data_IF_929315471996
#
_entry.id   IF_929315471996
#
_cell.length_a   1.000
_cell.length_b   1.000
_cell.length_c   1.000
_cell.angle_alpha   90.00
_cell.angle_beta   90.00
_cell.angle_gamma   90.00
#
_symmetry.space_group_name_H-M   'P 1'
#
loop_
_entity.id
_entity.type
_entity.pdbx_description
1 polymer ?
#
# COMPACT_ATOMS: atom_id res chain seq x y z
N UNK A 1 21.42 -9.15 5.68
CA UNK A 1 20.49 -10.28 5.50
C UNK A 1 18.76 -10.23 5.76
N UNK A 2 18.39 -10.01 4.34
CA UNK A 2 17.16 -9.99 4.57
C UNK A 2 16.10 -11.01 4.52
N UNK A 3 15.56 -10.97 5.71
CA UNK A 3 15.01 -12.18 6.36
C UNK A 3 13.95 -12.30 4.88
N UNK A 4 13.48 -13.43 3.91
CA UNK A 4 12.91 -14.41 2.96
C UNK A 4 11.04 -13.94 3.82
N UNK A 5 10.44 -13.33 2.89
CA UNK A 5 8.82 -13.25 3.34
C UNK A 5 8.44 -15.10 3.84
N UNK A 6 7.96 -15.24 4.65
CA UNK A 6 7.02 -16.44 5.29
C UNK A 6 5.37 -15.83 5.96
N UNK A 7 4.55 -16.58 5.56
CA UNK A 7 3.25 -16.80 6.19
C UNK A 7 3.22 -17.07 7.52
N UNK A 8 3.90 -18.00 7.85
CA UNK A 8 4.21 -18.43 9.65
C UNK A 8 4.69 -17.03 9.91
N UNK A 9 5.77 -16.09 9.93
CA UNK A 9 6.22 -14.69 10.33
C UNK A 9 4.90 -14.06 10.41
N UNK A 10 4.17 -13.63 8.92
CA UNK A 10 3.57 -12.82 8.96
C UNK A 10 2.21 -12.77 10.16
N UNK A 11 1.97 -14.36 10.38
CA UNK A 11 1.32 -14.09 11.16
C UNK A 11 1.61 -14.18 13.01
N UNK A 12 2.81 -14.49 13.05
CA UNK A 12 3.47 -14.30 14.44
C UNK A 12 3.38 -12.52 14.49
N UNK A 13 3.67 -11.95 13.41
CA UNK A 13 3.73 -10.77 13.60
C UNK A 13 1.92 -10.02 13.60
N UNK A 14 1.02 -10.46 13.46
CA UNK A 14 0.00 -10.26 13.13
C UNK A 14 -0.64 -10.62 14.57
N UNK A 15 -0.48 -11.45 15.20
CA UNK A 15 -1.28 -11.78 16.74
C UNK A 15 -0.01 -10.95 17.73
N UNK A 16 0.94 -10.55 17.53
CA UNK A 16 1.97 -9.68 18.66
C UNK A 16 1.38 -8.73 18.19
N UNK A 17 0.92 -7.85 17.25
CA UNK A 17 0.84 -6.78 16.64
C UNK A 17 -0.36 -6.59 17.00
N UNK A 18 -1.92 -7.35 17.49
CA UNK A 18 -2.85 -7.49 17.90
C UNK A 18 -2.80 -8.15 19.22
N UNK A 19 -1.78 -8.62 19.83
CA UNK A 19 -2.38 -7.96 21.58
C UNK A 19 -1.89 -7.01 22.09
N UNK A 20 -0.49 -6.34 21.18
CA UNK A 20 -0.70 -4.89 21.65
C UNK A 20 -1.45 -3.88 21.49
N UNK A 21 -2.72 -4.09 19.81
CA UNK A 21 -3.51 -3.38 20.40
C UNK A 21 -4.75 -3.51 21.02
N UNK A 22 -4.72 -5.08 21.59
CA UNK A 22 -5.74 -5.16 22.41
C UNK A 22 -4.91 -4.39 23.99
N UNK A 23 -4.16 -4.40 24.12
CA UNK A 23 -3.54 -3.64 25.94
C UNK A 23 -4.00 -2.04 25.26
N UNK A 24 -3.17 -1.79 23.65
CA UNK A 24 -3.80 -0.38 23.75
C UNK A 24 -4.99 0.04 24.10
N UNK A 25 -6.32 -0.97 24.05
CA UNK A 25 -7.72 -0.64 23.95
C UNK A 25 -7.55 0.20 25.53
N UNK A 26 -7.22 -0.52 26.27
CA UNK A 26 -7.50 -0.53 27.87
C UNK A 26 -6.50 0.87 28.52
N UNK A 27 -5.65 1.53 27.61
CA UNK A 27 -4.54 2.49 27.89
C UNK A 27 -5.43 4.15 27.78
N UNK A 28 -4.59 4.88 28.59
CA UNK A 28 -5.39 6.62 28.34
C UNK A 28 -5.04 7.07 27.33
N UNK A 29 -3.97 6.39 26.47
CA UNK A 29 -3.98 6.88 25.26
C UNK A 29 -4.96 6.61 24.03
N UNK A 30 -5.44 5.20 23.97
CA UNK A 30 -6.37 4.86 23.39
C UNK A 30 -8.03 5.74 23.71
N UNK A 31 -7.90 6.31 25.32
CA UNK A 31 -9.16 6.82 25.72
C UNK A 31 -8.94 8.63 24.92
N UNK A 32 -8.19 8.87 24.53
CA UNK A 32 -7.69 10.58 24.22
C UNK A 32 -8.29 10.35 22.80
N UNK A 33 -8.45 8.99 21.75
CA UNK A 33 -8.79 9.10 20.22
C UNK A 33 -10.71 9.60 20.23
N UNK A 34 -10.78 10.22 19.41
CA UNK A 34 -11.86 10.14 18.88
C UNK A 34 -13.16 9.31 18.96
N UNK A 35 -14.42 9.06 18.67
CA UNK A 35 -15.14 7.82 18.50
C UNK A 35 -14.80 7.53 17.33
N UNK A 36 -14.83 8.25 15.94
CA UNK A 36 -14.00 7.27 14.61
C UNK A 36 -13.11 6.58 14.64
N UNK A 37 -11.58 7.26 15.50
CA UNK A 37 -10.47 6.81 15.35
C UNK A 37 -10.51 5.58 16.39
N UNK A 38 -11.22 5.79 17.48
CA UNK A 38 -11.29 4.16 18.30
C UNK A 38 -12.17 3.21 17.09
N UNK A 39 -12.98 3.49 16.45
CA UNK A 39 -13.50 2.08 15.42
C UNK A 39 -12.75 2.11 14.60
N UNK A 40 -11.90 2.91 14.13
CA UNK A 40 -10.41 2.80 12.75
C UNK A 40 -9.29 2.64 13.62
N UNK A 41 -9.19 2.08 15.02
CA UNK A 41 -7.72 2.19 15.33
C UNK A 41 -7.32 0.31 15.18
N UNK A 42 -8.16 -0.35 15.41
CA UNK A 42 -7.57 -2.09 14.93
C UNK A 42 -7.09 -1.89 13.46
N UNK A 43 -8.08 -1.55 12.32
CA UNK A 43 -7.76 -1.74 11.21
C UNK A 43 -6.80 -0.98 10.86
N UNK A 44 -6.57 -0.23 11.51
CA UNK A 44 -5.01 1.04 10.75
C UNK A 44 -3.97 0.44 11.62
N UNK A 45 -4.20 -0.32 13.23
CA UNK A 45 -2.87 -0.80 13.06
C UNK A 45 -2.32 -2.14 12.62
N UNK A 46 -3.36 -2.96 12.39
CA UNK A 46 -3.17 -4.10 11.92
C UNK A 46 -2.94 -4.30 10.68
N UNK A 47 -3.58 -2.97 9.81
CA UNK A 47 -2.66 -3.15 8.19
C UNK A 47 -1.71 -2.20 8.18
N UNK A 48 -1.39 -1.48 9.22
CA UNK A 48 -0.14 -0.88 8.85
C UNK A 48 1.08 -2.15 9.45
N UNK A 49 0.93 -2.52 10.06
CA UNK A 49 1.70 -4.07 10.52
C UNK A 49 2.04 -4.95 9.37
N UNK A 50 0.65 -5.43 9.11
CA UNK A 50 0.63 -6.32 7.81
C UNK A 50 1.51 -5.76 6.68
N UNK A 51 1.26 -4.61 6.59
CA UNK A 51 1.70 -3.75 4.93
C UNK A 51 3.39 -3.21 5.28
N UNK A 52 4.00 -2.70 6.56
CA UNK A 52 5.14 -2.89 6.96
C UNK A 52 5.92 -4.00 6.33
N UNK A 53 5.38 -5.97 6.99
CA UNK A 53 6.11 -6.96 6.81
C UNK A 53 6.01 -7.21 5.27
N UNK A 54 4.84 -7.10 4.78
CA UNK A 54 4.42 -7.83 3.55
C UNK A 54 4.84 -7.07 2.08
N UNK A 55 5.26 -5.61 2.48
CA UNK A 55 5.16 -4.79 1.65
C UNK A 55 6.88 -4.08 1.78
N UNK A 56 7.59 -4.22 2.86
CA UNK A 56 8.91 -3.35 2.91
C UNK A 56 9.88 -4.43 4.23
N UNK A 57 9.20 -6.27 4.58
CA UNK A 57 9.96 -6.96 4.86
C UNK A 57 10.58 -6.59 6.11
N UNK A 58 9.57 -5.76 6.88
CA UNK A 58 9.73 -5.17 8.41
C UNK A 58 9.08 -5.80 9.47
N UNK A 59 9.86 -6.81 9.82
CA UNK A 59 8.90 -6.72 11.66
C UNK A 59 9.18 -5.30 12.61
N UNK A 60 8.11 -5.58 13.28
CA UNK A 60 8.09 -4.27 14.46
C UNK A 60 9.47 -3.73 15.01
N UNK A 61 10.49 -4.53 15.40
CA UNK A 61 11.33 -4.34 15.92
C UNK A 61 12.30 -2.91 14.63
N UNK A 62 12.06 -3.52 13.80
CA UNK A 62 12.53 -2.72 12.83
C UNK A 62 12.41 -1.72 11.83
N UNK A 63 11.25 -0.94 12.53
CA UNK A 63 9.84 0.10 12.05
C UNK A 63 11.18 1.28 12.32
N UNK A 64 10.81 2.31 11.37
CA UNK A 64 11.56 3.11 11.57
C UNK A 64 10.99 4.31 10.74
N UNK A 65 11.29 5.50 10.73
CA UNK A 65 11.21 6.85 9.93
C UNK A 65 10.91 6.72 8.34
N UNK A 66 11.46 6.37 8.01
CA UNK A 66 11.50 6.19 6.53
C UNK A 66 10.56 5.58 5.86
N UNK A 67 10.29 4.18 6.39
CA UNK A 67 9.46 2.27 6.00
C UNK A 67 8.25 3.32 6.54
N UNK A 68 7.64 4.07 8.19
CA UNK A 68 6.91 3.76 8.12
C UNK A 68 6.06 5.41 6.94
N UNK A 69 7.01 6.20 6.99
CA UNK A 69 6.71 7.34 5.87
C UNK A 69 5.96 6.55 4.77
N UNK A 70 6.90 5.27 3.86
CA UNK A 70 6.17 4.99 3.10
C UNK A 70 5.24 4.37 2.93
N UNK A 71 5.00 3.52 4.48
CA UNK A 71 3.99 2.91 4.27
C UNK A 71 2.62 3.52 4.61
N UNK A 72 2.66 4.82 5.27
CA UNK A 72 1.55 5.83 5.11
C UNK A 72 1.34 6.74 3.87
N UNK A 73 2.35 7.18 2.59
CA UNK A 73 2.18 7.92 1.98
C UNK A 73 1.72 6.92 0.65
N UNK A 74 2.60 6.04 0.48
CA UNK A 74 2.78 5.11 -0.78
C UNK A 74 1.89 3.85 -0.72
N UNK A 75 1.86 2.78 0.30
CA UNK A 75 1.12 1.48 0.33
C UNK A 75 -0.18 1.60 0.79
N UNK A 76 0.03 2.20 1.66
CA UNK A 76 -1.51 2.60 2.13
C UNK A 76 -2.79 3.23 1.22
N UNK A 77 -2.32 4.05 0.63
CA UNK A 77 -3.20 5.17 -0.27
C UNK A 77 -3.35 4.58 -1.53
N UNK A 78 -2.17 3.74 -2.04
CA UNK A 78 -2.62 2.63 -3.32
C UNK A 78 -2.76 1.46 -3.28
N UNK A 79 -3.31 0.85 -2.00
CA UNK A 79 -3.93 -0.61 -1.27
C UNK A 79 -5.29 -1.14 -0.97
N UNK A 80 -5.32 0.12 0.26
CA UNK A 80 -6.63 0.09 0.70
C UNK A 80 -7.65 0.62 0.19
N UNK A 81 -8.85 -0.29 0.14
CA UNK A 81 -10.00 0.58 -0.19
C UNK A 81 -10.78 0.56 1.01
N UNK A 82 -11.08 1.75 1.43
CA UNK A 82 -11.57 2.48 2.82
C UNK A 82 -12.58 3.37 2.40
N UNK A 83 -13.09 4.16 3.48
CA UNK A 83 -13.83 5.28 3.50
C UNK A 83 -12.71 6.32 3.99
N UNK A 84 -13.20 7.46 3.70
CA UNK A 84 -12.06 8.59 3.90
C UNK A 84 -11.62 8.54 5.65
N UNK A 85 -12.68 8.78 6.40
CA UNK A 85 -12.76 8.56 7.75
C UNK A 85 -11.59 7.52 8.03
N UNK A 86 -11.19 6.11 7.40
CA UNK A 86 -9.91 5.35 7.65
C UNK A 86 -8.87 5.92 7.48
N UNK A 87 -8.11 7.16 6.39
CA UNK A 87 -7.23 7.27 6.44
C UNK A 87 -7.31 9.02 7.19
N UNK A 88 -8.41 9.30 7.63
CA UNK A 88 -8.42 10.36 8.36
C UNK A 88 -7.60 10.27 10.02
N UNK A 89 -8.50 8.78 10.65
CA UNK A 89 -7.76 8.25 11.49
C UNK A 89 -5.87 7.57 11.41
N UNK A 90 -5.53 7.57 10.58
CA UNK A 90 -4.41 6.78 10.24
C UNK A 90 -3.42 7.37 11.10
N UNK A 91 -3.25 8.83 11.01
CA UNK A 91 -1.88 9.53 11.64
C UNK A 91 -2.52 9.56 13.58
N UNK A 92 -3.38 10.02 14.28
CA UNK A 92 -3.60 9.78 15.02
C UNK A 92 -3.76 8.75 15.82
N UNK A 93 -4.35 7.51 15.27
CA UNK A 93 -4.10 6.28 16.13
C UNK A 93 -2.91 5.42 15.60
N UNK A 94 -1.79 6.14 15.04
CA UNK A 94 -0.68 5.54 14.95
C UNK A 94 0.06 6.41 15.89
N UNK A 95 -0.18 7.31 16.02
CA UNK A 95 0.45 8.56 16.42
C UNK A 95 0.44 8.44 18.56
N UNK A 96 -1.02 7.85 18.70
CA UNK A 96 -1.68 7.71 20.04
C UNK A 96 -0.82 5.90 20.40
N UNK A 97 -0.84 5.14 19.42
CA UNK A 97 -0.44 3.61 19.38
C UNK A 97 0.90 3.75 19.92
N UNK A 98 2.07 4.40 18.95
CA UNK A 98 3.02 4.61 19.21
C UNK A 98 3.57 4.52 20.34
N UNK A 99 2.84 6.23 21.09
CA UNK A 99 3.32 6.62 22.17
C UNK A 99 2.83 5.45 23.56
N UNK A 100 2.21 4.75 23.39
CA UNK A 100 1.53 3.68 24.03
C UNK A 100 2.79 2.53 23.70
N UNK A 101 3.04 2.08 23.16
CA UNK A 101 4.19 1.29 22.91
C UNK A 101 5.74 1.77 23.64
N UNK A 102 5.80 3.17 23.43
CA UNK A 102 6.85 3.92 24.25
C UNK A 102 6.77 3.74 25.92
N UNK A 103 5.58 3.99 26.07
CA UNK A 103 5.58 4.08 27.60
C UNK A 103 5.43 2.90 28.14
N UNK A 104 5.34 1.13 27.85
CA UNK A 104 5.43 0.07 28.22
C UNK A 104 6.68 -0.53 27.44
N UNK A 105 7.51 0.61 26.63
CA UNK A 105 9.33 0.07 26.71
C UNK A 105 8.95 -1.42 25.05
N UNK A 106 7.99 -1.27 24.95
CA UNK A 106 7.44 -2.41 23.50
C UNK A 106 8.84 -1.92 22.69
N UNK A 107 8.36 -0.67 21.74
CA UNK A 107 9.24 -0.77 20.92
C UNK A 107 10.09 0.65 21.00
N UNK A 108 11.57 0.36 21.19
CA UNK A 108 12.33 1.44 20.87
C UNK A 108 12.43 2.82 19.75
N UNK A 109 11.76 2.66 19.00
CA UNK A 109 11.70 3.83 17.85
C UNK A 109 10.39 4.90 18.01
N UNK A 110 9.70 4.36 19.07
CA UNK A 110 7.91 4.40 19.11
C UNK A 110 7.82 5.96 19.37
N UNK A 111 8.51 7.00 20.55
CA UNK A 111 8.48 8.12 20.51
C UNK A 111 8.49 8.97 19.07
N UNK A 112 10.04 8.37 18.24
CA UNK A 112 10.05 9.16 17.15
C UNK A 112 9.12 9.06 15.97
N UNK A 113 8.47 7.68 15.78
CA UNK A 113 7.29 7.60 14.81
C UNK A 113 6.39 8.05 15.57
N UNK A 114 5.99 7.89 16.70
CA UNK A 114 4.61 8.83 17.19
C UNK A 114 4.92 10.42 16.67
N UNK A 115 5.81 11.18 16.51
CA UNK A 115 6.23 12.37 16.42
C UNK A 115 5.95 12.38 15.20
N UNK A 116 6.39 11.50 14.27
CA UNK A 116 6.76 11.55 12.68
C UNK A 116 5.55 11.26 11.74
N UNK A 117 4.57 10.47 12.70
CA UNK A 117 3.02 10.60 11.83
C UNK A 117 2.12 11.15 11.98
N UNK A 118 1.90 11.62 13.06
CA UNK A 118 1.36 13.32 13.81
C UNK A 118 0.75 14.07 12.86
N UNK A 119 2.07 14.96 12.08
CA UNK A 119 1.69 16.10 11.02
C UNK A 119 1.53 15.63 10.11
N UNK A 120 1.42 14.07 9.15
CA UNK A 120 1.09 13.29 7.94
C UNK A 120 -0.39 13.01 7.95
N UNK A 121 -1.30 13.19 9.08
CA UNK A 121 -2.50 12.91 8.60
C UNK A 121 -3.20 13.31 7.31
N UNK A 122 -3.17 15.12 7.25
CA UNK A 122 -3.69 15.56 5.85
C UNK A 122 -3.47 15.24 4.51
N UNK A 123 -1.48 14.71 4.59
CA UNK A 123 -1.41 14.12 3.57
C UNK A 123 -1.20 12.90 3.36
N UNK A 124 -1.67 12.11 3.95
CA UNK A 124 -2.12 10.82 4.06
C UNK A 124 -3.72 10.51 3.27
N UNK A 125 -4.73 11.66 3.65
CA UNK A 125 -5.94 11.40 3.56
C UNK A 125 -6.21 12.56 1.89
N UNK A 126 -5.05 13.06 1.62
CA UNK A 126 -5.08 13.89 0.08
C UNK A 126 -4.71 12.58 -0.36
N UNK A 127 -3.79 12.21 -0.43
CA UNK A 127 -3.15 11.19 -1.31
C UNK A 127 -3.97 9.82 -1.70
N UNK A 128 -4.77 9.80 -0.59
CA UNK A 128 -5.47 8.45 -0.80
C UNK A 128 -7.14 8.68 -1.19
N UNK A 129 -7.29 9.95 -1.30
CA UNK A 129 -8.62 10.62 -2.23
C UNK A 129 -8.32 10.40 -3.44
N UNK A 130 -6.89 10.69 -4.35
CA UNK A 130 -6.47 10.75 -5.17
C UNK A 130 -6.34 10.04 -6.41
N UNK A 131 -7.80 9.28 -6.94
CA UNK A 131 -7.51 8.13 -7.79
C UNK A 131 -5.97 7.93 -8.71
N UNK A 132 -4.95 9.15 -9.02
CA UNK A 132 -4.06 8.89 -9.76
C UNK A 132 -3.08 8.06 -8.47
N UNK A 133 -3.21 8.19 -7.53
CA UNK A 133 -2.26 7.56 -6.38
C UNK A 133 -2.39 5.90 -5.91
N UNK A 134 -4.05 5.64 -7.19
CA UNK A 134 -4.33 4.17 -6.53
C UNK A 134 -3.62 3.02 -7.57
N UNK A 135 -3.38 1.77 -6.59
CA UNK A 135 -3.22 0.91 -7.59
C UNK A 135 -4.46 0.13 -8.49
N UNK A 136 -4.07 -0.79 -9.57
CA UNK A 136 -5.24 -1.39 -10.45
C UNK A 136 -6.11 -2.22 -9.66
N UNK A 137 -5.85 -2.59 -8.43
CA UNK A 137 -6.88 -3.01 -7.30
C UNK A 137 -7.86 -2.39 -6.99
N UNK A 138 -7.08 -1.15 -6.25
CA UNK A 138 -7.83 -0.01 -5.67
C UNK A 138 -8.96 0.51 -6.61
N UNK A 139 -7.87 0.70 -7.46
CA UNK A 139 -9.04 1.76 -8.74
C UNK A 139 -10.19 0.57 -8.87
N UNK A 140 -9.63 -0.74 -9.53
CA UNK A 140 -11.38 -1.67 -9.52
C UNK A 140 -12.02 -1.65 -8.53
N UNK A 141 -11.68 -1.71 -7.66
CA UNK A 141 -12.69 -1.96 -6.45
C UNK A 141 -13.71 -0.71 -5.92
N UNK A 142 -12.65 0.42 -6.03
CA UNK A 142 -13.78 1.74 -6.07
C UNK A 142 -14.60 2.07 -7.28
N UNK A 143 -14.14 1.71 -8.13
CA UNK A 143 -14.76 1.73 -9.89
C UNK A 143 -16.61 1.20 -9.64
N UNK A 144 -15.76 -0.55 -8.77
CA UNK A 144 -16.94 -1.48 -9.18
C UNK A 144 -17.87 -0.98 -7.65
N UNK A 145 -17.43 -0.41 -6.64
CA UNK A 145 -18.51 0.30 -5.69
C UNK A 145 -19.19 1.73 -5.78
N UNK A 146 -18.44 2.31 -6.79
CA UNK A 146 -19.09 3.48 -7.69
C UNK A 146 -20.40 2.65 -8.28
N UNK A 147 -19.82 1.78 -9.30
CA UNK A 147 -21.33 0.98 -9.80
C UNK A 147 -22.13 0.20 -9.37
N UNK A 148 -22.25 0.08 -8.07
CA UNK A 148 -22.96 -1.02 -6.86
C UNK A 148 -22.39 -1.97 -6.99
N UNK A 149 -21.58 -2.76 -7.44
CA UNK A 149 -21.27 -3.77 -7.39
C UNK A 149 -20.95 -4.48 -5.82
N UNK A 150 -21.93 -5.68 -5.36
CA UNK A 150 -21.38 -6.69 -4.29
C UNK A 150 -20.40 -7.03 -4.62
N UNK A 151 -19.45 -6.47 -3.87
CA UNK A 151 -17.75 -7.27 -3.84
C UNK A 151 -18.10 -8.26 -2.61
N UNK A 152 -19.12 -9.05 -2.46
CA UNK A 152 -19.02 -10.32 -1.77
C UNK A 152 -19.34 -10.97 -3.33
N UNK A 153 -20.56 -10.84 -3.87
CA UNK A 153 -20.56 -11.98 -5.25
C UNK A 153 -19.27 -12.08 -6.16
N UNK A 154 -19.28 -13.38 -6.07
CA UNK A 154 -17.84 -13.72 -7.17
C UNK A 154 -18.03 -13.36 -8.77
N UNK A 155 -19.68 -13.88 -8.57
CA UNK A 155 -20.52 -13.59 -10.24
C UNK A 155 -20.70 -12.09 -10.75
N UNK A 156 -21.13 -11.28 -9.64
CA UNK A 156 -20.95 -9.76 -10.07
C UNK A 156 -20.12 -9.44 -10.42
N UNK A 157 -18.96 -9.55 -9.28
CA UNK A 157 -17.34 -9.28 -9.86
C UNK A 157 -16.76 -9.64 -11.00
N UNK A 158 -17.05 -10.66 -11.31
CA UNK A 158 -16.69 -11.58 -12.47
C UNK A 158 -17.66 -10.68 -13.89
N UNK A 159 -18.60 -10.36 -13.75
CA UNK A 159 -19.61 -9.83 -15.06
C UNK A 159 -18.95 -8.34 -15.00
N UNK A 160 -19.03 -7.50 -14.00
CA UNK A 160 -17.99 -6.47 -13.77
C UNK A 160 -16.60 -6.34 -14.57
N UNK A 161 -15.63 -7.16 -14.24
CA UNK A 161 -14.42 -7.43 -14.53
C UNK A 161 -14.33 -7.64 -16.62
N UNK A 162 -15.51 -8.46 -16.24
CA UNK A 162 -15.63 -8.36 -18.05
C UNK A 162 -15.55 -7.14 -18.92
N UNK A 163 -16.85 -6.48 -18.23
CA UNK A 163 -17.31 -4.97 -18.65
C UNK A 163 -16.15 -4.21 -18.96
N UNK A 164 -15.49 -3.91 -17.19
CA UNK A 164 -14.41 -3.13 -17.40
C UNK A 164 -12.90 -3.20 -17.95
N UNK A 165 -12.76 -4.66 -18.49
CA UNK A 165 -12.05 -4.87 -19.24
C UNK A 165 -11.53 -4.30 -20.86
N UNK A 166 -13.53 -5.08 -20.80
CA UNK A 166 -14.16 -3.55 -22.62
C UNK A 166 -13.94 -2.60 -23.12
N UNK A 167 -14.30 -1.54 -21.69
CA UNK A 167 -13.80 -0.41 -21.63
C UNK A 167 -12.55 -0.29 -21.49
N UNK A 168 -11.10 -0.41 -20.96
CA UNK A 168 -10.10 -0.40 -21.33
C UNK A 168 -8.96 -0.59 -22.43
N UNK A 169 -10.05 -1.55 -23.21
CA UNK A 169 -9.45 -1.68 -24.66
C UNK A 169 -10.38 -0.44 -25.86
N UNK A 170 -11.72 -0.37 -25.14
CA UNK A 170 -11.88 0.65 -26.38
C UNK A 170 -11.49 2.29 -26.12
N UNK A 171 -10.66 2.54 -24.76
CA UNK A 171 -10.33 4.10 -24.45
C UNK A 171 -8.52 3.99 -25.33
N UNK A 172 -7.77 2.44 -25.10
CA UNK A 172 -6.58 2.71 -26.26
C UNK A 172 -6.75 2.55 -27.50
N UNK A 173 -8.11 2.10 -27.85
CA UNK A 173 -8.53 2.39 -29.28
C UNK A 173 -8.92 3.58 -30.19
N UNK A 174 -8.87 4.27 -28.99
CA UNK A 174 -9.36 5.77 -29.05
C UNK A 174 -8.85 7.19 -28.90
N UNK A 175 -7.88 6.73 -28.15
CA UNK A 175 -6.05 7.36 -28.22
C UNK A 175 -5.43 7.74 -29.17
N UNK A 176 -5.35 6.75 -30.28
CA UNK A 176 -4.62 6.68 -31.02
C UNK A 176 -4.58 7.22 -32.43
N UNK A 177 -3.85 8.60 -32.58
CA UNK A 177 -3.88 9.91 -33.25
C UNK A 177 -4.45 8.95 -35.02
N UNK A 178 -5.21 8.73 -35.81
CA UNK A 178 -5.31 8.49 -37.07
C UNK A 178 -4.18 9.56 -37.86
N UNK A 179 -2.80 9.22 -37.75
CA UNK A 179 -2.02 9.45 -39.30
C UNK A 179 -2.60 8.52 -40.31
N UNK A 180 -2.58 9.25 -41.55
CA UNK A 180 -3.13 8.83 -42.70
C UNK A 180 -2.38 7.81 -43.14
N UNK A 181 -2.78 6.46 -43.74
CA UNK A 181 -2.53 5.86 -44.65
C UNK A 181 -2.35 6.46 -46.12
N UNK A 182 -0.93 6.24 -46.87
CA UNK A 182 -1.28 6.36 -47.93
C UNK A 182 0.19 6.25 -48.43
N UNK A 183 0.65 4.80 -48.74
CA UNK A 183 1.45 4.33 -50.18
C UNK A 183 1.53 2.86 -49.82
N UNK A 184 1.23 1.91 -50.59
CA UNK A 184 1.57 0.66 -50.88
C UNK A 184 2.63 -0.04 -51.26
N UNK A 185 3.58 -0.88 -50.52
CA UNK A 185 4.01 -2.20 -51.29
C UNK A 185 5.26 -2.13 -51.80
N UNK A 186 5.93 -3.07 -52.06
CA UNK A 186 6.42 -4.01 -51.05
C UNK A 186 8.08 -4.41 -51.23
N UNK A 187 9.04 -4.90 -50.38
CA UNK A 187 10.31 -5.69 -50.58
C UNK A 187 10.46 -6.79 -49.50
N UNK A 188 11.50 -7.86 -50.01
CA UNK A 188 11.35 -8.83 -49.85
C UNK A 188 12.73 -9.19 -48.70
N UNK A 189 12.25 -10.38 -47.87
CA UNK A 189 13.23 -11.46 -47.37
C UNK A 189 14.51 -10.92 -45.76
N UNK A 190 14.11 -11.19 -44.72
CA UNK A 190 15.65 -12.19 -44.29
C UNK A 190 15.19 -12.35 -42.84
N UNK A 191 15.13 -13.88 -42.83
CA UNK A 191 14.68 -14.86 -41.54
C UNK A 191 15.86 -14.49 -40.20
N UNK A 192 15.35 -14.24 -39.38
CA UNK A 192 16.26 -15.18 -38.06
C UNK A 192 15.74 -14.21 -36.61
N UNK A 193 15.54 -15.53 -35.61
CA UNK A 193 14.45 -15.22 -34.37
C UNK A 193 14.99 -14.63 -32.84
N UNK A 194 14.56 -13.92 -32.72
CA UNK A 194 15.06 -13.25 -31.26
C UNK A 194 14.19 -14.54 -30.25
N UNK A 195 15.78 -14.49 -29.65
CA UNK A 195 15.30 -15.61 -27.97
C UNK A 195 14.70 -14.37 -27.02
N UNK A 196 14.49 -15.16 -26.03
CA UNK A 196 13.90 -14.73 -24.95
C UNK A 196 13.99 -13.57 -24.39
N UNK A 197 13.43 -12.66 -24.09
CA UNK A 197 13.58 -11.84 -22.72
C UNK A 197 12.99 -11.90 -21.81
N UNK A 198 13.86 -12.44 -20.48
CA UNK A 198 13.79 -12.07 -19.07
C UNK A 198 13.64 -10.45 -18.58
N UNK A 199 12.51 -10.38 -17.98
CA UNK A 199 12.33 -9.70 -17.31
C UNK A 199 13.22 -8.67 -16.11
N UNK A 200 14.04 -7.56 -16.77
CA UNK A 200 14.71 -7.26 -15.83
C UNK A 200 14.19 -6.33 -14.48
N UNK A 201 13.83 -7.00 -13.50
CA UNK A 201 13.31 -6.39 -12.52
C UNK A 201 14.10 -6.66 -11.35
N UNK A 202 14.79 -7.11 -11.56
CA UNK A 202 16.03 -6.87 -10.32
C UNK A 202 17.53 -5.96 -10.22
N UNK A 203 17.77 -5.38 -11.02
CA UNK A 203 18.56 -4.12 -11.12
C UNK A 203 18.33 -2.70 -10.28
N UNK A 204 17.57 -2.71 -9.63
CA UNK A 204 17.07 -1.26 -8.97
C UNK A 204 16.99 -1.50 -7.12
N UNK A 205 17.17 -2.79 -6.57
CA UNK A 205 17.41 -3.01 -5.31
C UNK A 205 19.09 -3.25 -4.78
N UNK A 206 19.93 -3.03 -6.06
CA UNK A 206 21.23 -3.32 -5.60
C UNK A 206 22.22 -1.87 -5.83
N UNK A 207 21.97 -1.12 -6.25
CA UNK A 207 22.44 0.35 -6.60
C UNK A 207 22.30 1.17 -5.15
N UNK A 208 21.08 0.93 -3.79
CA UNK A 208 21.62 1.70 -2.82
C UNK A 208 22.39 1.40 -1.42
N UNK A 209 22.58 0.19 -1.48
CA UNK A 209 23.46 -0.57 -1.21
C UNK A 209 25.04 -0.31 -0.38
N UNK A 210 25.20 0.50 -2.30
CA UNK A 210 26.60 0.60 -2.10
C UNK A 210 27.05 2.14 -1.51
N UNK A 211 26.23 2.85 -1.67
CA UNK A 211 26.55 4.17 -1.13
C UNK A 211 26.51 4.65 0.23
N UNK A 212 25.66 3.39 1.38
CA UNK A 212 26.33 3.48 2.89
C UNK A 212 27.45 3.13 3.01
N UNK A 213 28.40 2.55 2.53
CA UNK A 213 30.47 2.22 2.60
C UNK A 213 30.98 2.92 2.30
N UNK A 214 30.48 4.43 1.98
CA UNK A 214 31.48 5.59 1.52
C UNK A 214 31.36 6.89 2.43
N UNK A 215 30.44 6.43 3.46
CA UNK A 215 30.53 7.46 4.70
C UNK A 215 30.72 7.64 6.19
N UNK A 216 31.58 6.47 6.16
CA UNK A 216 32.11 6.39 7.51
C UNK A 216 33.64 6.92 8.07
#
# INVERSE_FOLDING_TARGET
MTEEYSDERRNEIGEKVHGWGVAFTRSDHFEGLSKVEKEESEPVIIRFADYMYSHLGLAPEAWCIESMVECCTEILPRKVTAEPEFYESVAPVLSAFFRFLDEDGILPSATLLAQKVDPLGPEIAAIASDPANWGPAKSFAMKAQAAGVVMGSQEEINRFMLQYNQQLLGEKHSSAPMEGSLFSEPSTVSSAPPQGRKSTKKKRAMQKASRRKNRR
#
